data_IF_665390133874
#
_entry.id   IF_665390133874
#
_cell.length_a   1.000
_cell.length_b   1.000
_cell.length_c   1.000
_cell.angle_alpha   90.00
_cell.angle_beta   90.00
_cell.angle_gamma   90.00
#
_symmetry.space_group_name_H-M   'P 1'
#
loop_
_entity.id
_entity.type
_entity.pdbx_description
1 polymer ?
#
# COMPACT_ATOMS: atom_id res chain seq x y z
N UNK A 1 32.26 67.02 29.89
CA UNK A 1 32.99 65.92 29.23
C UNK A 1 33.82 67.10 27.45
N UNK A 2 34.82 66.91 27.52
CA UNK A 2 35.42 67.30 26.69
C UNK A 2 35.05 66.02 25.06
N UNK A 3 35.07 66.74 23.56
CA UNK A 3 34.60 65.54 22.62
C UNK A 3 36.11 64.91 22.51
N UNK A 4 37.25 65.39 23.11
CA UNK A 4 38.31 64.45 22.74
C UNK A 4 38.09 63.73 23.57
N UNK A 5 37.33 62.74 24.90
CA UNK A 5 37.27 62.16 25.54
C UNK A 5 35.98 61.03 25.36
N UNK A 6 35.51 61.30 24.08
CA UNK A 6 34.40 60.55 23.76
C UNK A 6 34.56 59.51 22.99
N UNK A 7 34.59 58.20 23.79
CA UNK A 7 34.67 56.93 23.14
C UNK A 7 33.07 56.61 22.24
N UNK A 8 33.01 57.20 20.89
CA UNK A 8 31.70 56.82 20.43
C UNK A 8 31.12 55.43 20.32
N UNK A 9 32.33 54.33 20.26
CA UNK A 9 32.30 53.05 19.69
C UNK A 9 31.97 52.17 20.90
N UNK A 10 32.40 52.33 21.48
CA UNK A 10 31.84 51.86 23.66
C UNK A 10 30.93 52.30 23.84
N UNK A 11 30.28 52.83 23.35
CA UNK A 11 29.05 53.94 24.02
C UNK A 11 28.21 53.18 22.66
N UNK A 12 28.66 53.20 21.26
CA UNK A 12 27.70 52.60 20.55
C UNK A 12 27.47 51.06 20.80
N UNK A 13 28.54 50.34 21.68
CA UNK A 13 27.99 48.65 21.84
C UNK A 13 27.78 48.91 23.10
N UNK A 14 27.75 49.39 23.68
CA UNK A 14 27.09 49.88 25.08
C UNK A 14 27.48 48.90 26.29
N UNK A 15 29.50 49.11 25.97
CA UNK A 15 29.96 48.83 26.79
C UNK A 15 30.75 49.32 28.03
N UNK A 16 30.54 50.67 28.04
CA UNK A 16 31.05 51.54 28.75
C UNK A 16 30.12 51.39 30.72
N UNK A 17 30.06 51.92 31.96
CA UNK A 17 29.44 51.63 32.60
C UNK A 17 28.54 52.76 32.67
N UNK A 18 27.03 52.99 33.63
CA UNK A 18 26.19 53.29 32.92
C UNK A 18 25.87 54.69 33.76
N UNK A 19 26.51 55.52 34.02
CA UNK A 19 27.57 56.43 34.81
C UNK A 19 28.21 57.41 33.21
N UNK A 20 28.95 56.07 32.59
CA UNK A 20 29.31 57.45 31.50
C UNK A 20 28.64 57.29 30.69
N UNK A 21 27.49 56.34 29.90
CA UNK A 21 26.75 56.83 28.74
C UNK A 21 25.99 57.60 29.27
N UNK A 22 25.16 58.17 30.72
CA UNK A 22 24.47 59.41 30.88
C UNK A 22 25.31 60.29 30.70
N UNK A 23 26.77 60.41 30.75
CA UNK A 23 27.41 61.71 30.50
C UNK A 23 27.65 61.95 29.08
N UNK A 24 27.87 60.66 28.19
CA UNK A 24 27.84 60.67 27.19
C UNK A 24 26.56 61.40 25.97
N UNK A 25 25.28 60.49 26.88
CA UNK A 25 23.84 61.51 25.86
C UNK A 25 23.70 62.65 26.56
N UNK A 26 24.28 62.98 27.71
CA UNK A 26 23.93 64.35 27.96
C UNK A 26 24.47 65.35 26.38
N UNK A 27 26.10 65.28 26.54
CA UNK A 27 26.88 65.41 25.78
C UNK A 27 26.16 65.47 24.00
N UNK A 28 25.80 64.61 23.82
CA UNK A 28 25.48 64.86 22.12
C UNK A 28 24.08 65.28 22.06
N UNK A 29 23.05 65.54 23.38
CA UNK A 29 22.39 66.69 23.29
C UNK A 29 22.72 68.14 22.91
N UNK A 30 23.71 68.16 23.47
CA UNK A 30 24.65 69.99 23.56
C UNK A 30 25.82 69.98 22.06
N UNK A 31 25.84 68.85 21.68
CA UNK A 31 27.37 68.68 20.46
C UNK A 31 26.82 68.52 19.07
N UNK A 32 27.12 69.43 17.95
CA UNK A 32 26.42 68.71 17.31
C UNK A 32 27.37 67.94 16.59
N UNK A 33 28.71 68.40 16.26
CA UNK A 33 29.59 67.80 15.73
C UNK A 33 30.13 65.94 16.44
N UNK A 34 29.88 65.91 17.79
CA UNK A 34 29.73 64.48 18.31
C UNK A 34 28.41 63.36 17.64
N UNK A 35 27.49 64.28 17.47
CA UNK A 35 25.95 63.36 16.59
C UNK A 35 26.16 63.66 15.71
N UNK A 36 26.81 64.65 15.24
CA UNK A 36 26.96 64.31 13.29
C UNK A 36 28.14 62.59 13.33
N UNK A 37 28.80 62.80 14.12
CA UNK A 37 30.11 61.46 14.16
C UNK A 37 29.67 59.90 14.50
N UNK A 38 28.72 60.25 15.54
CA UNK A 38 27.95 59.19 16.27
C UNK A 38 26.77 58.91 15.22
N UNK A 39 26.20 59.17 14.44
CA UNK A 39 24.92 58.97 13.58
C UNK A 39 25.91 58.01 12.18
N UNK A 40 27.07 59.26 11.88
CA UNK A 40 28.17 58.53 10.90
C UNK A 40 28.11 57.30 11.31
N UNK A 41 28.93 56.49 12.63
CA UNK A 41 29.21 55.45 13.39
C UNK A 41 28.08 54.52 13.22
N UNK A 42 26.71 54.95 13.62
CA UNK A 42 25.55 53.87 13.42
C UNK A 42 25.57 53.55 12.16
N UNK A 43 25.54 54.13 11.05
CA UNK A 43 25.46 53.95 9.60
C UNK A 43 26.37 53.39 9.38
N UNK A 44 27.97 52.85 9.76
CA UNK A 44 28.71 52.14 9.17
C UNK A 44 28.20 50.95 10.21
N UNK A 45 28.58 50.58 11.00
CA UNK A 45 27.70 49.39 11.96
C UNK A 45 26.61 48.62 11.43
N UNK A 46 25.58 49.31 10.71
CA UNK A 46 24.29 48.96 10.45
C UNK A 46 25.25 48.29 8.68
N UNK A 47 25.61 48.96 8.26
CA UNK A 47 26.08 48.27 6.84
C UNK A 47 27.12 47.17 7.52
N UNK A 48 28.03 46.82 8.17
CA UNK A 48 28.58 45.71 8.73
C UNK A 48 27.59 44.67 9.01
N UNK A 49 26.57 45.25 9.98
CA UNK A 49 25.46 43.82 9.96
C UNK A 49 24.80 43.91 8.93
N UNK A 50 24.48 44.47 8.06
CA UNK A 50 23.55 43.91 6.84
C UNK A 50 24.39 42.96 6.17
N UNK A 51 25.78 43.43 6.27
CA UNK A 51 26.70 42.34 5.58
C UNK A 51 27.10 41.26 5.55
N UNK A 52 26.33 40.92 6.96
CA UNK A 52 27.11 39.44 7.98
C UNK A 52 25.74 38.82 7.78
N UNK A 53 24.20 39.43 7.47
CA UNK A 53 23.28 38.45 7.75
C UNK A 53 23.16 38.00 5.97
N UNK A 54 23.15 39.12 4.78
CA UNK A 54 23.32 39.20 3.64
C UNK A 54 24.23 37.21 3.31
N UNK A 55 25.47 37.50 3.89
CA UNK A 55 26.69 36.48 3.69
C UNK A 55 25.89 35.00 4.24
N UNK A 56 25.05 35.08 5.59
CA UNK A 56 24.93 33.74 6.26
C UNK A 56 23.70 33.50 5.27
N UNK A 57 22.61 33.93 4.83
CA UNK A 57 22.01 34.06 4.32
C UNK A 57 21.77 33.02 2.80
N UNK A 58 22.63 33.47 1.85
CA UNK A 58 23.38 33.05 0.65
C UNK A 58 24.15 31.72 1.10
N UNK A 59 24.90 31.59 1.77
CA UNK A 59 25.46 30.50 2.62
C UNK A 59 24.32 29.39 2.42
N UNK A 60 23.51 29.74 3.51
CA UNK A 60 22.12 28.54 3.72
C UNK A 60 21.69 28.12 2.59
N UNK A 61 21.14 29.22 1.37
CA UNK A 61 20.48 29.18 0.02
C UNK A 61 21.37 28.25 -0.88
N UNK A 62 22.41 27.99 -1.01
CA UNK A 62 23.31 27.59 -1.76
C UNK A 62 23.37 25.90 -1.58
N UNK A 63 23.03 25.74 -0.21
CA UNK A 63 23.59 24.42 0.36
C UNK A 63 22.01 23.77 0.36
N UNK A 64 20.84 24.58 0.37
CA UNK A 64 19.55 23.89 0.64
C UNK A 64 18.95 23.50 -0.86
N UNK A 65 19.43 24.36 -1.72
CA UNK A 65 19.23 24.73 -3.64
C UNK A 65 19.49 23.19 -3.71
N UNK A 66 21.04 22.80 -3.58
CA UNK A 66 21.48 21.63 -4.00
C UNK A 66 21.07 20.18 -3.22
N UNK A 67 20.57 20.38 -2.16
CA UNK A 67 19.86 19.48 -1.51
C UNK A 67 18.32 18.57 -1.74
N UNK A 68 17.57 20.19 -2.03
CA UNK A 68 16.24 19.95 -2.34
C UNK A 68 16.30 19.29 -3.72
N UNK A 69 16.88 19.33 -4.93
CA UNK A 69 16.56 18.35 -6.31
C UNK A 69 16.89 16.99 -6.00
N UNK A 70 17.84 16.67 -4.94
CA UNK A 70 18.14 15.61 -4.03
C UNK A 70 17.51 14.87 -3.52
N UNK A 71 16.12 15.48 -3.01
CA UNK A 71 15.38 15.27 -1.99
C UNK A 71 13.48 14.59 -2.70
N UNK A 72 13.62 15.38 -3.51
CA UNK A 72 12.28 15.23 -4.10
C UNK A 72 12.25 14.06 -5.07
N UNK A 73 13.05 13.17 -5.38
CA UNK A 73 12.86 12.08 -6.37
C UNK A 73 12.48 10.67 -5.24
N UNK A 74 13.21 10.90 -3.91
CA UNK A 74 13.12 9.64 -2.56
C UNK A 74 11.81 9.89 -2.41
N UNK A 75 11.13 10.84 -2.35
CA UNK A 75 9.46 10.76 -2.17
C UNK A 75 8.83 9.78 -3.38
N UNK A 76 9.08 9.63 -4.60
CA UNK A 76 8.78 9.51 -5.24
C UNK A 76 9.36 7.54 -5.87
N UNK A 77 10.53 7.52 -4.84
CA UNK A 77 10.84 6.29 -4.76
C UNK A 77 9.71 5.37 -3.62
N UNK A 78 9.85 6.15 -2.49
CA UNK A 78 9.26 5.81 -1.31
C UNK A 78 7.74 5.67 -2.03
N UNK A 79 6.69 6.61 -2.21
CA UNK A 79 5.73 5.72 -2.73
C UNK A 79 5.57 5.30 -3.71
N UNK A 80 6.52 4.41 -4.61
CA UNK A 80 6.81 3.70 -5.85
C UNK A 80 6.91 2.40 -4.58
N UNK A 81 7.88 2.05 -4.18
CA UNK A 81 7.78 1.01 -2.84
C UNK A 81 6.81 0.49 -2.42
N UNK A 82 5.97 1.85 -2.11
CA UNK A 82 5.01 1.66 -0.92
C UNK A 82 3.42 1.13 -2.08
N UNK A 83 3.24 1.68 -2.81
CA UNK A 83 2.39 1.37 -3.91
C UNK A 83 2.64 -0.54 -4.57
N UNK A 84 4.19 -0.60 -4.48
CA UNK A 84 4.12 -2.44 -5.27
C UNK A 84 3.70 -3.29 -4.27
N UNK A 85 4.11 -2.97 -3.01
CA UNK A 85 4.18 -4.02 -1.73
C UNK A 85 2.13 -3.87 -1.00
N UNK A 86 1.66 -2.64 -1.84
CA UNK A 86 0.15 -2.72 -1.70
C UNK A 86 -0.81 -3.46 -2.34
N UNK A 87 0.17 -3.07 -3.87
CA UNK A 87 -0.65 -4.07 -4.72
C UNK A 87 -0.13 -5.41 -4.63
N UNK A 88 1.03 -5.88 -4.21
CA UNK A 88 1.17 -7.16 -4.16
C UNK A 88 0.30 -7.82 -3.06
N UNK A 89 0.18 -7.03 -1.75
CA UNK A 89 -0.93 -7.76 -1.06
C UNK A 89 -2.24 -7.36 -1.40
N UNK A 90 -2.73 -6.88 -1.99
CA UNK A 90 -4.02 -7.15 -2.43
C UNK A 90 -3.97 -7.85 -3.42
N UNK A 91 -3.40 -8.05 -4.65
CA UNK A 91 -3.41 -9.68 -5.06
C UNK A 91 -3.13 -11.23 -4.12
N UNK A 92 -2.08 -10.63 -3.04
CA UNK A 92 -2.41 -11.75 -2.05
C UNK A 92 -3.81 -11.97 -1.79
N UNK A 93 -4.21 -11.17 -1.13
CA UNK A 93 -5.75 -11.02 -0.31
C UNK A 93 -6.56 -11.80 -1.66
N UNK A 94 -6.94 -11.48 -2.36
CA UNK A 94 -7.53 -11.91 -3.58
C UNK A 94 -7.62 -13.12 -4.37
N UNK A 95 -6.31 -13.73 -3.86
CA UNK A 95 -6.16 -15.15 -4.20
C UNK A 95 -6.49 -15.69 -3.13
N UNK A 96 -6.71 -15.65 -1.63
CA UNK A 96 -7.02 -16.36 -0.67
C UNK A 96 -8.86 -16.32 -0.41
N UNK A 97 -9.16 -15.23 -0.97
CA UNK A 97 -10.49 -14.98 -0.79
C UNK A 97 -11.16 -16.19 -2.35
N UNK A 98 -10.87 -15.96 -3.48
CA UNK A 98 -10.86 -16.84 -4.72
C UNK A 98 -10.86 -18.08 -4.03
N UNK A 99 -9.48 -18.90 -2.95
CA UNK A 99 -9.69 -20.09 -2.66
C UNK A 99 -10.13 -20.65 -1.76
N UNK A 100 -10.99 -19.60 -1.51
CA UNK A 100 -12.38 -20.34 0.22
C UNK A 100 -13.56 -20.14 -0.58
N UNK A 101 -13.76 -19.01 -1.79
CA UNK A 101 -14.89 -19.09 -2.19
C UNK A 101 -14.99 -20.43 -3.04
N UNK A 102 -13.66 -21.18 -4.20
CA UNK A 102 -14.16 -22.18 -4.90
C UNK A 102 -14.26 -23.90 -3.75
N UNK A 103 -13.79 -23.14 -2.82
CA UNK A 103 -13.85 -24.74 -1.73
C UNK A 103 -15.06 -24.43 -1.19
N UNK A 104 -16.27 -23.50 -1.03
CA UNK A 104 -17.27 -23.59 -0.99
C UNK A 104 -17.62 -23.67 -2.19
N UNK A 105 -17.90 -23.24 -3.10
CA UNK A 105 -18.58 -24.05 -4.27
C UNK A 105 -18.51 -25.58 -4.04
N UNK A 106 -17.02 -26.21 -3.96
CA UNK A 106 -16.82 -27.61 -4.31
C UNK A 106 -17.59 -28.19 -3.16
N UNK A 107 -18.11 -27.50 -1.91
CA UNK A 107 -18.95 -28.31 -0.89
C UNK A 107 -20.35 -28.56 -1.26
N UNK A 108 -20.94 -27.09 -1.96
CA UNK A 108 -22.53 -26.97 -2.41
C UNK A 108 -22.18 -28.07 -3.32
N UNK A 109 -21.35 -28.06 -4.17
CA UNK A 109 -21.77 -28.93 -5.65
C UNK A 109 -21.39 -30.95 -5.33
N UNK A 110 -20.39 -30.86 -4.07
CA UNK A 110 -21.18 -32.09 -3.26
C UNK A 110 -22.42 -32.59 -3.02
N UNK A 111 -22.84 -31.47 -2.15
CA UNK A 111 -24.27 -31.43 -1.69
C UNK A 111 -25.24 -31.84 -2.76
N UNK A 112 -25.03 -30.97 -4.05
CA UNK A 112 -26.02 -30.56 -4.64
C UNK A 112 -26.30 -32.11 -5.54
N UNK A 113 -24.62 -32.71 -5.89
CA UNK A 113 -24.64 -34.81 -6.27
C UNK A 113 -25.57 -35.48 -5.60
N UNK A 114 -25.01 -35.23 -3.91
CA UNK A 114 -25.93 -36.20 -3.21
C UNK A 114 -27.50 -36.02 -3.25
N UNK A 115 -27.77 -34.97 -2.75
CA UNK A 115 -29.53 -34.41 -3.15
C UNK A 115 -29.86 -34.79 -4.58
N UNK A 116 -29.00 -34.81 -5.95
CA UNK A 116 -29.72 -35.36 -7.48
C UNK A 116 -29.91 -36.96 -6.61
N UNK A 117 -28.78 -37.64 -6.78
CA UNK A 117 -28.81 -39.44 -6.53
C UNK A 117 -29.86 -39.64 -4.99
N UNK A 118 -30.11 -38.91 -4.33
CA UNK A 118 -31.13 -39.16 -3.12
C UNK A 118 -33.07 -38.64 -4.25
N UNK A 119 -32.60 -38.00 -4.85
CA UNK A 119 -34.04 -38.06 -5.65
C UNK A 119 -34.17 -38.91 -6.71
N UNK A 120 -33.11 -39.47 -7.43
CA UNK A 120 -33.05 -39.80 -8.91
C UNK A 120 -32.60 -41.68 -8.59
N UNK A 121 -31.63 -42.00 -7.49
CA UNK A 121 -31.46 -42.98 -7.72
C UNK A 121 -30.05 -42.99 -7.68
N UNK A 122 -29.44 -42.08 -8.73
CA UNK A 122 -28.10 -42.60 -9.43
C UNK A 122 -27.01 -41.15 -9.27
N UNK A 123 -25.79 -41.54 -9.45
CA UNK A 123 -24.85 -40.11 -9.30
C UNK A 123 -25.06 -39.76 -11.31
N UNK A 124 -24.79 -38.47 -11.06
CA UNK A 124 -24.62 -37.93 -12.45
C UNK A 124 -23.34 -39.02 -13.23
N UNK A 125 -23.25 -38.91 -14.77
CA UNK A 125 -22.34 -39.80 -15.62
C UNK A 125 -21.09 -38.62 -15.68
N UNK A 126 -19.54 -39.14 -15.75
CA UNK A 126 -18.89 -38.06 -15.96
C UNK A 126 -18.93 -37.38 -17.28
N UNK A 127 -19.37 -38.03 -18.46
CA UNK A 127 -19.69 -36.91 -19.42
C UNK A 127 -20.52 -35.91 -19.50
N UNK A 128 -21.46 -36.01 -18.33
CA UNK A 128 -22.81 -34.70 -18.36
C UNK A 128 -22.39 -33.18 -17.99
N UNK A 129 -22.70 -32.94 -18.21
CA UNK A 129 -22.34 -31.09 -18.40
C UNK A 129 -23.13 -30.80 -16.77
N UNK A 130 -22.41 -31.05 -15.67
CA UNK A 130 -22.85 -31.16 -13.92
C UNK A 130 -23.59 -30.07 -13.78
N UNK A 131 -23.33 -28.66 -14.50
CA UNK A 131 -24.08 -27.66 -14.58
C UNK A 131 -25.31 -27.68 -15.12
N UNK A 132 -25.67 -28.21 -16.05
CA UNK A 132 -27.37 -28.44 -16.46
C UNK A 132 -27.77 -29.38 -15.65
N UNK A 133 -27.66 -30.24 -15.42
CA UNK A 133 -27.84 -32.01 -14.88
C UNK A 133 -28.37 -31.19 -13.51
N UNK A 134 -27.53 -30.37 -12.78
CA UNK A 134 -28.21 -30.08 -11.48
C UNK A 134 -28.60 -28.59 -11.28
N UNK A 135 -28.87 -27.96 -12.43
CA UNK A 135 -29.91 -27.22 -13.02
C UNK A 135 -30.94 -27.71 -13.36
N UNK A 136 -31.35 -28.62 -13.55
CA UNK A 136 -32.43 -29.31 -14.53
C UNK A 136 -33.40 -29.88 -13.36
N UNK A 137 -33.77 -29.49 -12.48
CA UNK A 137 -35.24 -30.21 -12.01
C UNK A 137 -36.73 -30.00 -12.28
N UNK A 138 -37.25 -30.85 -12.74
CA UNK A 138 -38.20 -30.90 -13.09
C UNK A 138 -39.88 -29.88 -12.27
N UNK A 139 -38.92 -29.91 -11.15
CA UNK A 139 -40.21 -29.22 -9.64
C UNK A 139 -39.46 -27.62 -9.87
N UNK A 140 -38.56 -26.90 -10.64
CA UNK A 140 -38.40 -25.39 -10.26
C UNK A 140 -37.58 -25.16 -9.24
N UNK A 141 -37.27 -26.39 -8.63
CA UNK A 141 -36.16 -26.05 -7.73
C UNK A 141 -34.48 -26.88 -8.06
N UNK A 142 -33.65 -25.90 -8.80
CA UNK A 142 -31.98 -26.64 -8.67
C UNK A 142 -31.38 -26.69 -7.59
N UNK A 143 -30.49 -28.30 -7.70
CA UNK A 143 -29.62 -28.33 -6.79
C UNK A 143 -28.67 -27.58 -6.50
N UNK A 144 -27.93 -27.15 -7.70
CA UNK A 144 -27.40 -25.64 -7.23
C UNK A 144 -27.15 -24.62 -8.14
N UNK A 145 -27.40 -23.42 -7.61
CA UNK A 145 -27.29 -21.95 -8.40
C UNK A 145 -26.15 -22.00 -8.50
N UNK A 146 -25.88 -21.61 -9.71
CA UNK A 146 -24.16 -21.26 -10.10
C UNK A 146 -24.36 -19.79 -10.90
N UNK A 147 -24.20 -18.96 -10.91
CA UNK A 147 -23.79 -17.58 -11.53
C UNK A 147 -23.28 -18.05 -12.99
N UNK A 148 -24.28 -17.48 -14.17
CA UNK A 148 -24.15 -18.25 -15.52
C UNK A 148 -22.65 -17.65 -16.23
N UNK A 149 -21.91 -17.00 -15.73
CA UNK A 149 -20.46 -16.28 -15.96
C UNK A 149 -19.78 -17.11 -15.51
N UNK A 150 -20.03 -18.62 -14.98
CA UNK A 150 -19.24 -19.62 -14.09
C UNK A 150 -19.63 -20.82 -15.57
N UNK A 151 -20.23 -20.72 -16.23
CA UNK A 151 -21.13 -21.88 -16.92
C UNK A 151 -19.78 -21.44 -18.73
N UNK A 152 -19.23 -22.40 -19.43
CA UNK A 152 -18.57 -21.88 -20.45
C UNK A 152 -19.57 -22.09 -21.21
N UNK A 153 -19.14 -21.71 -22.70
CA UNK A 153 -20.39 -22.00 -24.11
C UNK A 153 -20.91 -23.29 -24.25
N UNK A 154 -19.69 -24.55 -23.84
CA UNK A 154 -19.80 -25.70 -23.56
C UNK A 154 -21.29 -26.37 -22.82
N UNK A 155 -20.80 -25.45 -21.51
CA UNK A 155 -21.89 -26.23 -20.69
C UNK A 155 -21.07 -26.73 -19.21
N UNK A 156 -19.80 -26.23 -19.15
CA UNK A 156 -18.71 -26.70 -18.12
C UNK A 156 -18.82 -25.63 -17.20
N UNK A 157 -18.79 -26.37 -16.02
CA UNK A 157 -18.64 -25.45 -14.89
C UNK A 157 -17.09 -25.22 -14.54
N UNK A 158 -16.72 -23.77 -14.88
CA UNK A 158 -15.77 -23.13 -14.14
C UNK A 158 -15.23 -22.25 -12.75
N UNK A 159 -13.60 -22.52 -12.51
CA UNK A 159 -13.78 -22.03 -10.94
C UNK A 159 -13.52 -20.57 -11.41
N UNK A 160 -13.22 -19.98 -9.77
CA UNK A 160 -12.39 -18.59 -10.39
C UNK A 160 -11.13 -18.62 -11.41
N UNK A 161 -10.18 -19.33 -11.42
CA UNK A 161 -9.11 -19.11 -12.73
C UNK A 161 -9.80 -19.19 -14.08
N UNK A 162 -10.91 -19.79 -14.30
CA UNK A 162 -11.44 -19.70 -15.56
C UNK A 162 -11.16 -21.81 -16.01
N UNK A 163 -10.59 -22.08 -15.27
CA UNK A 163 -10.67 -23.73 -15.47
C UNK A 163 -11.51 -24.40 -15.30
N UNK A 164 -11.79 -25.58 -15.78
CA UNK A 164 -13.47 -26.54 -16.31
C UNK A 164 -13.06 -26.94 -14.78
N UNK A 165 -14.33 -27.03 -13.58
CA UNK A 165 -14.03 -27.94 -12.69
C UNK A 165 -14.34 -29.64 -13.11
N UNK A 166 -13.89 -30.78 -13.05
CA UNK A 166 -13.62 -31.63 -13.01
C UNK A 166 -14.22 -32.64 -12.19
N UNK A 167 -15.10 -33.67 -12.66
CA UNK A 167 -16.03 -34.55 -12.12
C UNK A 167 -15.90 -36.15 -12.93
N UNK A 168 -15.82 -36.90 -12.22
CA UNK A 168 -15.66 -38.34 -12.36
C UNK A 168 -16.44 -39.40 -11.45
N UNK A 169 -17.33 -40.35 -12.08
CA UNK A 169 -17.79 -41.50 -11.77
C UNK A 169 -17.75 -42.26 -12.75
N UNK A 170 -17.56 -43.95 -12.38
CA UNK A 170 -16.72 -43.90 -10.51
C UNK A 170 -15.62 -43.24 -10.52
N UNK A 171 -15.59 -43.10 -8.91
CA UNK A 171 -14.03 -42.44 -8.42
C UNK A 171 -13.27 -43.31 -8.73
N UNK A 172 -11.77 -41.99 -8.76
CA UNK A 172 -10.60 -42.71 -8.78
C UNK A 172 -9.97 -43.05 -7.95
N UNK A 173 -10.59 -41.78 -6.69
CA UNK A 173 -9.93 -41.88 -5.24
C UNK A 173 -10.44 -41.97 -4.47
N UNK A 174 -12.02 -41.15 -4.38
CA UNK A 174 -13.44 -41.65 -3.44
C UNK A 174 -13.97 -42.70 -4.23
N UNK A 175 -13.35 -43.95 -3.20
CA UNK A 175 -13.68 -45.21 -3.50
C UNK A 175 -15.05 -45.15 -2.95
N UNK A 176 -16.09 -44.26 -2.14
CA UNK A 176 -17.07 -44.66 -1.41
C UNK A 176 -18.26 -43.92 -2.84
N UNK A 177 -18.10 -42.61 -3.51
CA UNK A 177 -18.83 -41.77 -4.21
C UNK A 177 -18.32 -41.24 -5.53
N UNK A 178 -17.68 -40.59 -5.39
CA UNK A 178 -17.27 -39.81 -6.48
C UNK A 178 -16.35 -39.00 -6.30
N UNK A 179 -15.25 -38.31 -7.32
CA UNK A 179 -14.16 -37.42 -7.51
C UNK A 179 -14.94 -36.33 -7.92
N UNK A 180 -14.56 -34.47 -7.42
CA UNK A 180 -14.94 -33.52 -7.73
C UNK A 180 -13.36 -32.97 -7.39
N UNK A 181 -13.10 -31.48 -8.30
CA UNK A 181 -11.79 -31.34 -8.56
C UNK A 181 -11.88 -29.97 -8.86
N UNK A 182 -11.03 -28.66 -8.59
CA UNK A 182 -10.60 -27.58 -9.51
C UNK A 182 -9.09 -27.59 -9.48
N UNK A 183 -8.28 -27.61 -10.56
CA UNK A 183 -7.17 -27.16 -10.78
C UNK A 183 -6.36 -26.38 -10.69
N UNK A 184 -6.75 -25.01 -9.17
CA UNK A 184 -6.63 -24.36 -8.97
C UNK A 184 -6.26 -23.27 -9.84
N UNK A 185 -5.30 -22.43 -9.49
CA UNK A 185 -4.11 -21.17 -10.07
C UNK A 185 -3.86 -21.45 -11.02
N UNK A 186 -2.85 -22.34 -11.03
CA UNK A 186 -1.57 -22.71 -12.06
C UNK A 186 -2.21 -23.34 -13.48
N UNK A 187 -3.55 -24.41 -13.18
CA UNK A 187 -4.38 -25.05 -14.03
C UNK A 187 -3.91 -26.61 -14.47
N UNK A 188 -3.10 -26.85 -13.70
CA UNK A 188 -2.35 -28.15 -13.92
C UNK A 188 -2.79 -29.31 -13.01
N UNK A 189 -3.00 -30.86 -13.41
CA UNK A 189 -4.20 -31.64 -12.50
C UNK A 189 -2.63 -32.55 -11.82
N UNK A 190 -2.83 -31.89 -10.18
CA UNK A 190 -1.20 -32.46 -9.43
C UNK A 190 -2.22 -33.45 -9.14
N UNK A 191 -3.31 -33.71 -9.05
CA UNK A 191 -4.31 -35.13 -8.31
C UNK A 191 -4.82 -34.68 -7.15
N UNK A 192 -4.87 -33.24 -6.93
CA UNK A 192 -5.55 -32.43 -5.55
C UNK A 192 -4.07 -32.19 -5.04
N UNK A 193 -2.99 -32.22 -5.11
CA UNK A 193 -1.74 -31.58 -5.01
C UNK A 193 -1.42 -30.04 -5.09
N UNK A 194 -0.24 -29.59 -4.37
CA UNK A 194 -0.50 -28.37 -4.33
C UNK A 194 -1.32 -27.30 -4.00
N UNK A 195 -2.06 -26.17 -5.22
CA UNK A 195 -3.08 -25.48 -5.15
C UNK A 195 -4.61 -26.58 -5.56
N UNK A 196 -4.78 -27.47 -5.87
CA UNK A 196 -6.00 -27.81 -5.90
C UNK A 196 -6.49 -28.13 -4.78
N UNK A 197 -8.29 -27.87 -5.28
CA UNK A 197 -9.22 -27.90 -4.33
C UNK A 197 -10.19 -29.55 -4.69
N UNK A 198 -10.32 -30.23 -3.45
CA UNK A 198 -10.37 -31.35 -4.23
C UNK A 198 -11.53 -31.83 -2.93
N UNK A 199 -12.78 -32.41 -3.41
CA UNK A 199 -13.40 -33.46 -2.12
C UNK A 199 -12.85 -34.98 -1.30
N UNK A 200 -11.83 -35.16 -1.52
CA UNK A 200 -11.12 -36.28 -1.33
C UNK A 200 -9.56 -36.43 -0.49
N UNK A 201 -9.25 -37.04 0.58
CA UNK A 201 -8.26 -36.64 1.51
C UNK A 201 -7.01 -37.23 0.90
N UNK A 202 -5.84 -36.96 0.75
CA UNK A 202 -4.51 -37.73 0.39
C UNK A 202 -4.34 -39.50 1.13
N UNK A 203 -5.15 -39.91 2.09
CA UNK A 203 -4.85 -40.65 2.80
C UNK A 203 -6.08 -41.91 2.54
N UNK A 204 -6.67 -41.83 1.57
CA UNK A 204 -8.04 -42.67 1.07
C UNK A 204 -7.09 -42.90 -0.10
N UNK A 205 -5.71 -43.22 -0.27
CA UNK A 205 -5.11 -43.84 -1.34
C UNK A 205 -4.24 -45.22 -0.79
N UNK A 206 -3.89 -44.90 0.65
CA UNK A 206 -2.89 -46.08 1.17
C UNK A 206 -3.92 -47.13 1.82
N UNK A 207 -5.07 -47.00 1.97
CA UNK A 207 -5.74 -48.36 1.93
C UNK A 207 -6.44 -49.05 0.73
N UNK A 208 -4.94 -49.90 0.30
CA UNK A 208 -5.24 -51.07 -0.54
C UNK A 208 -6.17 -52.80 0.18
#
# INVERSE_FOLDING_TARGET
>A
MKCEDIDLYKYSCRELPEDELQKIAEHLDVCDDCRSKHRNLQNELRELQNWEQENIDVSTDTILRKAQRRIRWVRYVGWGIILVVFVSLVFIGLDIARYRHENVLLSELEKAIIQYRLHKGEFPTSGDKLAFVLQDVADSKHYLQVWKGRIDGEGNLRDYWGNTIRYRFPAKYNRKLFDIYSCGKDGEDDLGLDDDIKNWHPLYEKVK
#
